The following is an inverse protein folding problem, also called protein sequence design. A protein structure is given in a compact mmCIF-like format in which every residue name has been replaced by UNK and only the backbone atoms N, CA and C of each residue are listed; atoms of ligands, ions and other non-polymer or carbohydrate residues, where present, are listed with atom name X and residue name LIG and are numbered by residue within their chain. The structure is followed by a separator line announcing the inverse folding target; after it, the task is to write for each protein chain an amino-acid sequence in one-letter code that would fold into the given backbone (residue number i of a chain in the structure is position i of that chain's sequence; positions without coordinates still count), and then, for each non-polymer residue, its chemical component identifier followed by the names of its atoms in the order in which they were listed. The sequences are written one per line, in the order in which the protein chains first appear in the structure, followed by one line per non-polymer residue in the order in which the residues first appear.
data_IF_832526480234
#
_entry.id   IF_832526480234
#
_cell.length_a   1.000
_cell.length_b   1.000
_cell.length_c   1.000
_cell.angle_alpha   90.00
_cell.angle_beta   90.00
_cell.angle_gamma   90.00
#
_symmetry.space_group_name_H-M   'P 1'
#
loop_
_entity.id
_entity.type
_entity.pdbx_description
1 polymer ?
#
# COMPACT_ATOMS: atom_id res chain seq x y z
N UNK A 1 -14.38 -4.45 29.73
CA UNK A 1 -15.61 -3.64 29.07
C UNK A 1 -14.64 -3.24 27.75
N UNK A 2 -15.32 -2.90 26.66
CA UNK A 2 -15.40 -2.22 25.44
C UNK A 2 -14.10 -2.60 24.95
N UNK A 3 -13.55 -3.52 23.95
CA UNK A 3 -12.83 -3.21 22.91
C UNK A 3 -13.92 -3.01 21.70
N UNK A 4 -13.80 -1.87 21.50
CA UNK A 4 -14.50 -1.07 20.29
C UNK A 4 -13.29 -1.95 19.20
N UNK A 5 -13.25 -2.56 19.14
CA UNK A 5 -12.99 -3.00 17.53
C UNK A 5 -13.92 -1.77 16.14
N UNK A 6 -13.49 -1.12 15.83
CA UNK A 6 -14.11 -0.26 15.48
C UNK A 6 -13.61 -0.93 13.99
N UNK A 7 -14.22 -1.34 13.28
CA UNK A 7 -13.93 -1.79 11.99
C UNK A 7 -14.12 -0.42 11.13
N UNK A 8 -12.94 -0.03 10.74
CA UNK A 8 -13.65 1.15 9.50
C UNK A 8 -13.10 0.32 8.43
N UNK A 9 -14.40 -0.07 8.42
CA UNK A 9 -15.12 0.11 6.98
C UNK A 9 -14.90 1.35 6.56
N UNK A 10 -13.92 1.57 5.91
CA UNK A 10 -14.34 2.89 4.90
C UNK A 10 -14.99 2.38 3.49
N UNK A 11 -16.30 2.62 3.55
CA UNK A 11 -16.84 1.32 2.00
C UNK A 11 -15.83 2.66 0.79
N UNK A 12 -15.70 1.43 -0.07
CA UNK A 12 -14.93 1.83 -1.30
C UNK A 12 -15.99 2.80 -1.93
N UNK A 13 -15.87 3.78 -2.53
CA UNK A 13 -16.24 4.46 -2.81
C UNK A 13 -17.41 4.30 -4.61
N UNK A 14 -17.26 2.68 -5.08
CA UNK A 14 -17.90 2.07 -5.62
C UNK A 14 -17.46 0.53 -4.78
N UNK A 15 -18.27 -0.15 -4.38
CA UNK A 15 -18.43 -1.57 -3.43
C UNK A 15 -18.21 -2.26 -5.24
N UNK A 16 -17.42 -3.75 -5.48
CA UNK A 16 -17.03 -4.96 -5.73
C UNK A 16 -18.36 -5.20 -6.31
N UNK A 17 -17.93 -5.31 -7.45
CA UNK A 17 -19.86 -6.26 -7.67
C UNK A 17 -19.21 -7.46 -8.92
N UNK A 18 -20.64 -8.07 -9.27
CA UNK A 18 -20.70 -9.27 -9.50
C UNK A 18 -21.48 -9.37 -11.17
N UNK A 19 -20.83 -9.18 -12.13
CA UNK A 19 -21.58 -8.83 -13.68
C UNK A 19 -21.74 -10.40 -14.18
N UNK A 20 -22.79 -10.95 -14.19
CA UNK A 20 -23.40 -12.09 -15.08
C UNK A 20 -23.54 -11.45 -16.41
N UNK A 21 -22.98 -12.75 -17.39
CA UNK A 21 -22.45 -12.09 -18.75
C UNK A 21 -23.65 -12.92 -19.61
N UNK A 22 -24.32 -11.62 -19.96
CA UNK A 22 -25.31 -11.89 -21.15
C UNK A 22 -24.86 -11.81 -22.79
N UNK A 23 -25.94 -12.21 -23.58
CA UNK A 23 -25.82 -11.85 -25.00
C UNK A 23 -25.49 -10.54 -25.30
N UNK A 24 -25.99 -9.55 -24.58
CA UNK A 24 -25.51 -8.13 -24.65
C UNK A 24 -24.20 -7.13 -24.18
N UNK A 25 -23.89 -8.30 -23.32
CA UNK A 25 -22.86 -8.41 -23.03
C UNK A 25 -21.35 -7.66 -23.57
N UNK A 26 -20.95 -6.51 -23.77
CA UNK A 26 -19.53 -6.12 -24.37
C UNK A 26 -18.35 -6.99 -24.05
N UNK A 27 -17.38 -7.27 -25.29
CA UNK A 27 -15.76 -7.64 -24.20
C UNK A 27 -15.61 -7.34 -23.22
N UNK A 28 -15.11 -8.01 -22.99
CA UNK A 28 -14.22 -7.59 -21.61
C UNK A 28 -12.71 -7.29 -21.82
N UNK A 29 -12.76 -6.34 -20.94
CA UNK A 29 -10.54 -6.62 -20.60
C UNK A 29 -10.34 -7.05 -20.00
N UNK A 30 -9.11 -8.16 -20.89
CA UNK A 30 -8.55 -8.93 -20.17
C UNK A 30 -6.95 -8.31 -19.95
N UNK A 31 -6.16 -8.42 -18.81
CA UNK A 31 -4.64 -8.28 -19.00
C UNK A 31 -3.84 -9.53 -19.83
N UNK A 32 -2.78 -9.22 -20.79
CA UNK A 32 -2.11 -9.99 -21.45
C UNK A 32 -0.77 -9.61 -21.93
N UNK A 33 0.07 -9.73 -20.86
CA UNK A 33 1.53 -9.30 -20.55
C UNK A 33 1.50 -8.08 -20.22
N UNK A 34 2.08 -6.84 -21.05
CA UNK A 34 1.80 -5.37 -21.24
C UNK A 34 0.94 -4.45 -21.60
N UNK A 35 -0.07 -6.26 -22.03
CA UNK A 35 -1.24 -4.77 -22.93
C UNK A 35 -2.53 -5.69 -22.49
N UNK A 36 -3.45 -5.34 -23.05
CA UNK A 36 -4.93 -5.59 -23.23
C UNK A 36 -5.59 -6.02 -24.33
N UNK A 37 -6.24 -7.42 -23.86
CA UNK A 37 -7.25 -7.78 -24.43
C UNK A 37 -8.49 -7.86 -25.09
N UNK A 38 -9.60 -7.82 -25.68
CA UNK A 38 -11.10 -7.76 -25.63
C UNK A 38 -11.62 -8.76 -25.95
N UNK A 39 -12.12 -9.72 -24.72
CA UNK A 39 -12.49 -11.19 -24.52
C UNK A 39 -14.12 -11.43 -24.60
N UNK A 40 -14.95 -12.06 -25.61
CA UNK A 40 -16.18 -12.02 -25.52
C UNK A 40 -16.43 -13.03 -24.44
N UNK A 41 -16.93 -13.24 -23.17
CA UNK A 41 -17.20 -14.08 -22.71
C UNK A 41 -18.63 -15.00 -23.14
N UNK A 42 -18.63 -16.35 -22.65
CA UNK A 42 -20.06 -17.16 -23.09
C UNK A 42 -21.32 -16.87 -21.72
N UNK A 43 -21.93 -16.27 -22.73
CA UNK A 43 -23.19 -16.08 -22.25
C UNK A 43 -23.82 -17.08 -20.91
N UNK A 44 -24.41 -17.19 -20.13
CA UNK A 44 -25.48 -17.51 -19.07
C UNK A 44 -24.66 -18.40 -18.51
N UNK A 45 -23.26 -18.43 -18.80
CA UNK A 45 -22.24 -19.27 -17.67
C UNK A 45 -20.91 -18.76 -16.85
N UNK A 46 -20.68 -17.45 -17.56
CA UNK A 46 -19.55 -16.80 -16.84
C UNK A 46 -20.16 -15.89 -16.09
N UNK A 47 -19.67 -15.39 -15.09
CA UNK A 47 -19.35 -14.19 -14.06
C UNK A 47 -17.93 -13.57 -13.96
N UNK A 48 -18.35 -12.49 -14.18
CA UNK A 48 -17.05 -11.43 -13.96
C UNK A 48 -17.09 -10.67 -12.58
N UNK A 49 -15.92 -10.92 -11.86
CA UNK A 49 -16.29 -10.47 -10.27
C UNK A 49 -14.80 -9.33 -10.38
N UNK A 50 -15.93 -8.02 -10.42
CA UNK A 50 -15.06 -6.68 -10.29
C UNK A 50 -14.40 -6.24 -8.78
N UNK A 51 -13.85 -6.26 -8.36
CA UNK A 51 -13.29 -5.91 -7.37
C UNK A 51 -13.73 -4.22 -6.90
N UNK A 52 -13.68 -3.93 -5.15
CA UNK A 52 -14.26 -2.34 -5.09
C UNK A 52 -13.05 -1.43 -5.48
N UNK A 53 -13.50 -0.40 -6.00
CA UNK A 53 -12.26 0.55 -6.15
C UNK A 53 -11.18 0.87 -4.80
N UNK A 54 -10.26 1.00 -5.63
CA UNK A 54 -9.03 1.79 -4.81
C UNK A 54 -9.48 2.58 -3.53
N UNK A 55 -8.93 2.33 -2.45
CA UNK A 55 -9.11 3.41 -1.65
C UNK A 55 -8.74 4.79 -1.83
N UNK A 56 -8.71 5.72 -1.27
CA UNK A 56 -8.32 7.24 -1.31
C UNK A 56 -7.08 7.10 -1.02
N UNK A 57 -5.87 7.88 -1.53
CA UNK A 57 -4.88 8.17 -1.10
C UNK A 57 -4.80 8.82 -0.10
N UNK A 58 -3.73 8.88 0.71
CA UNK A 58 -3.72 9.71 1.65
C UNK A 58 -3.07 11.18 1.35
N UNK A 59 -4.09 11.99 1.98
CA UNK A 59 -4.18 13.56 1.75
C UNK A 59 -2.64 14.12 2.02
N UNK A 60 -2.34 13.14 3.29
CA UNK A 60 -0.88 14.10 3.78
C UNK A 60 -0.15 12.49 4.00
N UNK A 61 0.62 12.34 2.94
CA UNK A 61 1.53 10.88 3.18
C UNK A 61 2.60 11.21 4.21
N UNK A 62 3.13 12.48 4.30
CA UNK A 62 4.56 12.95 5.32
C UNK A 62 3.99 12.42 6.72
N UNK A 63 2.81 13.40 6.89
CA UNK A 63 2.51 13.05 8.34
C UNK A 63 1.85 11.91 8.55
N UNK A 64 1.29 11.00 7.50
CA UNK A 64 1.05 9.82 8.21
C UNK A 64 2.48 8.84 8.48
N UNK A 65 3.43 9.09 7.69
CA UNK A 65 4.60 8.45 7.86
C UNK A 65 4.84 8.48 8.86
N UNK A 66 5.30 9.85 9.59
CA UNK A 66 5.59 10.43 11.13
C UNK A 66 4.88 9.79 12.05
N UNK A 67 3.60 9.92 11.85
CA UNK A 67 2.58 8.91 12.84
C UNK A 67 2.63 7.91 12.96
N UNK A 68 3.11 7.09 11.82
CA UNK A 68 3.19 5.70 11.82
C UNK A 68 4.93 5.40 12.89
N UNK A 69 5.50 6.26 12.17
CA UNK A 69 6.83 5.78 12.92
C UNK A 69 7.38 6.44 14.78
N UNK A 70 5.89 7.36 14.97
CA UNK A 70 5.87 7.99 16.32
C UNK A 70 5.06 7.30 17.26
N UNK A 71 4.36 6.33 16.40
CA UNK A 71 2.43 5.54 17.06
C UNK A 71 2.48 4.08 16.62
N UNK A 72 3.62 3.18 16.81
CA UNK A 72 3.61 1.62 15.94
C UNK A 72 2.56 0.77 16.86
N UNK A 73 2.23 -0.37 16.02
CA UNK A 73 0.76 -0.91 16.01
C UNK A 73 1.12 -1.98 17.04
N UNK A 74 1.05 -2.59 18.19
CA UNK A 74 1.34 -3.87 18.88
C UNK A 74 2.39 -3.44 19.88
N UNK A 75 3.17 -4.40 20.18
CA UNK A 75 4.13 -4.33 21.29
C UNK A 75 5.73 -4.00 20.81
N UNK A 76 5.57 -2.11 20.52
CA UNK A 76 6.88 -1.67 20.40
C UNK A 76 6.75 -0.69 20.16
N UNK A 77 8.08 -0.26 20.75
CA UNK A 77 8.05 1.51 21.53
C UNK A 77 8.61 2.25 20.02
N UNK A 78 7.95 3.78 19.86
CA UNK A 78 8.28 4.46 18.87
C UNK A 78 9.56 4.28 18.52
N UNK A 79 10.24 4.67 17.24
CA UNK A 79 11.29 4.72 16.36
C UNK A 79 12.61 5.07 17.36
N UNK A 80 11.68 6.80 17.38
CA UNK A 80 13.25 7.57 18.41
C UNK A 80 13.26 6.50 19.24
N UNK A 81 12.74 6.31 20.63
CA UNK A 81 13.14 5.07 21.02
C UNK A 81 13.56 4.13 21.46
N UNK A 82 14.10 3.59 20.27
CA UNK A 82 14.79 2.44 19.86
C UNK A 82 16.14 2.84 19.32
N UNK A 83 16.41 4.21 18.71
CA UNK A 83 17.65 4.81 18.21
C UNK A 83 18.60 5.09 19.30
N UNK A 84 19.99 4.84 19.28
CA UNK A 84 20.90 5.18 20.06
C UNK A 84 22.01 5.40 19.30
N UNK A 85 22.84 6.05 20.21
CA UNK A 85 24.43 6.96 19.38
C UNK A 85 25.27 5.57 19.25
N UNK A 86 25.74 5.68 18.09
CA UNK A 86 26.55 4.48 18.04
C UNK A 86 26.51 2.91 17.79
N UNK A 87 24.77 2.92 17.82
CA UNK A 87 24.40 1.78 17.05
C UNK A 87 24.60 1.58 15.17
N UNK A 88 24.67 0.30 14.89
CA UNK A 88 24.05 0.06 13.14
C UNK A 88 23.25 0.18 13.33
N UNK A 89 22.39 0.71 12.24
CA UNK A 89 21.55 0.61 11.71
C UNK A 89 21.00 0.15 10.04
N UNK A 90 20.18 -1.12 9.94
CA UNK A 90 20.26 -1.67 8.49
C UNK A 90 18.70 -1.56 8.86
N UNK A 91 18.48 -0.63 7.28
CA UNK A 91 17.19 -0.70 6.56
C UNK A 91 16.90 -1.96 5.94
N UNK A 92 16.19 -2.63 5.96
CA UNK A 92 15.78 -3.56 4.99
C UNK A 92 14.57 -3.59 4.16
N UNK A 93 14.69 -3.23 2.99
CA UNK A 93 13.41 -3.25 1.92
C UNK A 93 13.23 -4.00 1.03
N UNK A 94 11.85 -4.31 0.89
CA UNK A 94 11.56 -5.39 -0.37
C UNK A 94 12.42 -4.84 -1.91
N UNK A 95 12.48 -5.85 -2.98
CA UNK A 95 12.78 -5.48 -3.93
C UNK A 95 11.55 -5.51 -5.03
N UNK A 96 11.25 -5.08 -6.30
CA UNK A 96 10.65 -4.96 -7.16
C UNK A 96 10.54 -6.05 -8.24
N UNK A 97 10.37 -7.54 -7.34
CA UNK A 97 9.96 -8.21 -8.18
C UNK A 97 8.48 -8.46 -8.50
N UNK A 98 7.89 -7.78 -8.18
CA UNK A 98 6.56 -7.76 -9.04
C UNK A 98 6.85 -6.68 -9.90
N UNK A 99 5.35 -6.61 -11.26
CA UNK A 99 5.37 -5.39 -12.11
C UNK A 99 4.55 -4.20 -10.91
N UNK A 100 4.95 -3.52 -10.86
CA UNK A 100 4.76 -2.29 -9.71
C UNK A 100 4.31 -1.38 -11.16
N UNK A 101 3.34 -0.73 -10.85
CA UNK A 101 2.56 0.50 -11.53
C UNK A 101 3.57 1.74 -11.62
N UNK A 102 4.28 2.43 -12.22
CA UNK A 102 4.84 4.04 -12.19
C UNK A 102 4.48 4.65 -11.16
N UNK A 103 4.75 4.17 -9.89
CA UNK A 103 4.63 5.19 -9.06
C UNK A 103 5.59 7.05 -9.37
N UNK A 104 4.67 7.69 -8.69
CA UNK A 104 4.77 9.35 -8.58
C UNK A 104 6.10 9.91 -8.29
N UNK A 105 7.45 9.98 -7.95
CA UNK A 105 8.08 10.69 -7.16
C UNK A 105 8.14 11.60 -6.60
N UNK A 106 8.42 11.66 -5.35
CA UNK A 106 9.64 10.76 -4.66
C UNK A 106 7.97 9.58 -4.41
N UNK A 107 8.71 8.61 -4.94
CA UNK A 107 7.88 7.40 -4.28
C UNK A 107 7.59 7.01 -2.56
N UNK A 108 6.83 6.14 -2.25
CA UNK A 108 6.76 5.96 -0.77
C UNK A 108 7.81 5.35 -0.14
N UNK A 109 8.58 4.50 -0.76
CA UNK A 109 10.02 3.76 -0.22
C UNK A 109 10.68 4.91 0.06
N UNK A 110 11.00 5.61 -0.72
CA UNK A 110 12.13 6.63 -0.98
C UNK A 110 11.74 7.54 0.30
N UNK A 111 10.06 8.11 0.34
CA UNK A 111 9.87 9.12 1.82
C UNK A 111 9.83 8.50 3.27
N UNK A 112 9.90 6.59 3.06
CA UNK A 112 9.53 6.18 4.41
C UNK A 112 11.11 6.46 4.44
N UNK A 113 11.51 5.51 3.90
CA UNK A 113 13.44 5.85 3.95
C UNK A 113 14.04 7.38 4.68
N UNK A 114 13.40 8.10 3.71
CA UNK A 114 14.11 9.35 4.44
C UNK A 114 13.78 9.96 5.53
N UNK A 115 12.36 9.78 6.22
CA UNK A 115 11.57 10.04 7.15
C UNK A 115 12.74 9.20 8.48
N UNK A 116 12.91 7.97 8.50
CA UNK A 116 13.77 7.13 8.93
C UNK A 116 14.86 7.23 9.40
N UNK A 117 15.82 8.08 8.28
CA UNK A 117 17.38 8.31 8.01
C UNK A 117 17.48 9.87 8.86
N UNK A 118 16.23 10.90 8.85
CA UNK A 118 16.26 12.11 9.74
C UNK A 118 16.43 11.59 11.38
N UNK A 119 15.16 10.60 11.52
CA UNK A 119 15.40 10.36 13.18
C UNK A 119 16.55 9.78 13.72
N UNK A 120 17.04 9.24 12.80
CA UNK A 120 18.12 8.49 13.07
C UNK A 120 19.12 9.53 13.24
N UNK A 121 19.31 10.51 12.14
CA UNK A 121 20.33 11.46 12.36
C UNK A 121 20.15 12.19 13.63
N UNK A 122 19.09 12.49 14.10
CA UNK A 122 18.83 13.33 15.11
C UNK A 122 19.33 12.48 16.55
N UNK A 123 19.21 11.06 16.43
CA UNK A 123 19.16 10.60 17.58
C UNK A 123 20.94 10.08 17.65
N UNK A 124 21.50 10.52 16.64
CA UNK A 124 22.93 10.89 16.21
C UNK A 124 23.42 9.22 15.74
N UNK A 125 22.57 8.49 15.26
CA UNK A 125 23.11 7.23 14.19
C UNK A 125 23.69 7.65 13.25
N UNK A 126 25.01 7.40 12.81
CA UNK A 126 25.84 7.19 11.92
C UNK A 126 26.42 6.72 11.15
N UNK A 127 26.13 5.39 11.60
CA UNK A 127 26.57 4.43 10.61
C UNK A 127 25.21 3.59 10.55
N UNK A 128 24.55 3.84 9.22
CA UNK A 128 23.51 3.08 8.17
C UNK A 128 23.83 2.22 7.01
N UNK A 129 23.61 1.41 7.11
CA UNK A 129 23.41 0.83 6.02
C UNK A 129 21.96 0.75 5.54
N UNK A 130 21.58 0.87 3.73
CA UNK A 130 20.61 0.36 3.30
C UNK A 130 20.92 -1.13 2.25
#
# INVERSE_FOLDING_TARGET
MNTDNKETSRPSPRPGFVLDVDRNTPPIVFHHGENFHLEKLPAGRSRVVYPSEPLEGLPDPEGAIKDALLNPLGDSDPLPSLLKPGMKLTIAFDDISLPLPPMRKPDIRQRIIEAVLDMAAEAGVDDVHL
#
